data_IF_123507919031
#
_entry.id   IF_123507919031
#
_cell.length_a   1.000
_cell.length_b   1.000
_cell.length_c   1.000
_cell.angle_alpha   90.00
_cell.angle_beta   90.00
_cell.angle_gamma   90.00
#
_symmetry.space_group_name_H-M   'P 1'
#
loop_
_entity.id
_entity.type
_entity.pdbx_description
1 polymer ?
#
# COMPACT_ATOMS: atom_id res chain seq x y z
N UNK A 1 -7.27 -28.33 4.56
CA UNK A 1 -6.91 -27.20 4.95
C UNK A 1 -8.23 -26.28 4.46
N UNK A 2 -8.80 -25.02 5.23
CA UNK A 2 -9.65 -24.03 4.62
C UNK A 2 -8.93 -23.10 3.58
N UNK A 3 -9.49 -22.12 2.56
CA UNK A 3 -8.79 -21.09 2.32
C UNK A 3 -9.02 -19.88 2.98
N UNK A 4 -7.40 -19.34 3.07
CA UNK A 4 -7.63 -18.12 3.84
C UNK A 4 -8.03 -16.96 2.97
N UNK A 5 -8.64 -15.75 3.68
CA UNK A 5 -9.04 -14.93 3.34
C UNK A 5 -8.80 -13.83 1.80
N UNK A 6 -7.36 -13.79 1.68
CA UNK A 6 -6.64 -13.17 0.73
C UNK A 6 -6.55 -14.49 -0.63
N UNK A 7 -6.97 -15.50 0.10
CA UNK A 7 -7.37 -16.66 -1.38
C UNK A 7 -8.42 -16.70 -2.01
N UNK A 8 -9.49 -16.10 -1.30
CA UNK A 8 -10.64 -16.15 -1.93
C UNK A 8 -11.46 -15.09 -2.63
N UNK A 9 -10.34 -13.91 -3.04
CA UNK A 9 -10.51 -12.41 -3.85
C UNK A 9 -10.41 -13.45 -5.61
N UNK A 10 -11.04 -12.87 -6.21
CA UNK A 10 -11.15 -12.98 -7.34
C UNK A 10 -9.73 -12.14 -8.26
N UNK A 11 -8.44 -13.11 -8.55
CA UNK A 11 -7.24 -11.98 -8.78
C UNK A 11 -7.19 -11.85 -10.32
N UNK A 12 -7.70 -12.33 -11.29
CA UNK A 12 -8.07 -12.37 -12.39
C UNK A 12 -9.07 -11.34 -13.18
N UNK A 13 -9.90 -11.01 -12.25
CA UNK A 13 -10.75 -9.91 -12.09
C UNK A 13 -10.25 -8.48 -11.08
N UNK A 14 -9.62 -8.47 -10.00
CA UNK A 14 -9.12 -7.11 -9.42
C UNK A 14 -8.38 -6.33 -10.25
N UNK A 15 -9.13 -5.25 -9.85
CA UNK A 15 -8.33 -4.09 -10.83
C UNK A 15 -7.15 -3.44 -9.40
N UNK A 16 -6.82 -2.48 -9.97
CA UNK A 16 -6.07 -1.39 -8.98
C UNK A 16 -6.85 -0.85 -7.78
N UNK A 17 -6.11 -0.35 -6.90
CA UNK A 17 -7.61 0.54 -6.02
C UNK A 17 -6.80 0.33 -4.53
N UNK A 18 -7.56 0.48 -4.00
CA UNK A 18 -8.15 0.18 -2.17
C UNK A 18 -8.76 -0.59 -2.04
N UNK A 19 -8.57 -1.80 -1.02
CA UNK A 19 -9.58 -2.35 -1.06
C UNK A 19 -9.71 -3.03 0.47
N UNK A 20 -10.66 -3.25 1.11
CA UNK A 20 -10.53 -4.28 2.58
C UNK A 20 -10.53 -5.40 2.72
N UNK A 21 -9.12 -5.64 3.09
CA UNK A 21 -8.67 -7.09 2.69
C UNK A 21 -9.85 -7.83 4.23
N UNK A 22 -9.70 -7.38 4.94
CA UNK A 22 -10.19 -7.74 6.66
C UNK A 22 -10.19 -6.45 7.22
N UNK A 23 -11.37 -7.05 8.45
CA UNK A 23 -11.38 -6.20 10.10
C UNK A 23 -10.96 -7.26 10.75
N UNK A 24 -10.61 -7.23 11.97
CA UNK A 24 -10.43 -7.96 12.93
C UNK A 24 -10.53 -7.17 14.09
N UNK A 25 -11.36 -7.76 15.46
CA UNK A 25 -11.39 -7.47 16.19
C UNK A 25 -10.61 -7.67 18.12
N UNK A 26 -9.43 -6.81 18.11
CA UNK A 26 -8.26 -6.76 19.07
C UNK A 26 -8.43 -6.21 20.68
N UNK A 27 -8.83 -6.85 21.36
CA UNK A 27 -9.42 -6.10 22.38
C UNK A 27 -9.98 -5.19 22.91
N UNK A 28 -11.51 -5.46 21.84
CA UNK A 28 -12.48 -4.61 22.16
C UNK A 28 -12.29 -2.83 21.07
N UNK A 29 -10.83 -3.23 20.33
CA UNK A 29 -10.81 -2.36 19.35
C UNK A 29 -11.00 -3.24 18.09
N UNK A 30 -11.14 -2.44 16.77
CA UNK A 30 -11.50 -3.09 15.35
C UNK A 30 -9.77 -2.11 14.35
N UNK A 31 -9.55 -3.21 14.27
CA UNK A 31 -8.49 -3.03 12.92
C UNK A 31 -8.78 -3.42 11.56
N UNK A 32 -8.35 -2.39 10.60
CA UNK A 32 -8.31 -2.94 9.52
C UNK A 32 -7.21 -2.84 8.84
N UNK A 33 -7.58 -3.74 7.77
CA UNK A 33 -6.54 -4.24 6.93
C UNK A 33 -6.74 -3.83 5.48
N UNK A 34 -6.20 -2.81 4.67
CA UNK A 34 -6.17 -2.65 3.58
C UNK A 34 -5.24 -3.13 2.80
N UNK A 35 -5.87 -3.50 1.71
CA UNK A 35 -4.93 -3.79 0.22
C UNK A 35 -4.45 -2.61 -0.51
N UNK A 36 -4.10 -2.31 -0.85
CA UNK A 36 -3.35 -1.20 -1.56
C UNK A 36 -2.36 -2.00 -3.02
N UNK A 37 -3.80 -1.58 -3.91
CA UNK A 37 -3.44 -2.41 -4.84
C UNK A 37 -2.90 -1.90 -6.31
N UNK A 38 -1.49 -1.57 -6.24
CA UNK A 38 -0.80 -0.79 -7.41
C UNK A 38 -0.70 -1.10 -8.75
N UNK A 39 -1.28 -2.97 -9.15
CA UNK A 39 -0.74 -3.73 -10.15
C UNK A 39 -2.06 -4.24 -10.16
N UNK A 40 -2.79 -4.65 -11.75
CA UNK A 40 -3.54 -5.81 -11.98
C UNK A 40 -2.82 -6.90 -11.88
N UNK A 41 -3.10 -7.72 -10.66
CA UNK A 41 -2.78 -9.05 -10.50
C UNK A 41 -2.66 -9.94 -12.01
N UNK A 42 -1.18 -10.79 -12.31
CA UNK A 42 -1.55 -11.52 -13.71
C UNK A 42 -1.62 -10.73 -15.33
N UNK A 43 -1.76 -9.54 -15.11
CA UNK A 43 -2.17 -8.89 -16.30
C UNK A 43 -1.42 -8.02 -16.66
N UNK A 44 -0.48 -7.27 -15.74
CA UNK A 44 0.58 -6.08 -15.87
C UNK A 44 2.08 -7.18 -15.53
N UNK A 45 3.22 -6.44 -15.68
CA UNK A 45 4.30 -6.49 -14.82
C UNK A 45 4.39 -5.81 -13.17
N UNK A 46 4.53 -7.24 -12.52
CA UNK A 46 4.98 -6.87 -10.77
C UNK A 46 5.58 -5.52 -10.85
N UNK A 47 5.55 -4.74 -9.97
CA UNK A 47 6.71 -3.94 -9.10
C UNK A 47 7.99 -4.56 -8.72
N UNK A 48 9.10 -3.40 -9.19
CA UNK A 48 10.13 -4.52 -9.13
C UNK A 48 10.68 -4.29 -7.57
N UNK A 49 11.79 -4.94 -7.11
CA UNK A 49 11.82 -5.18 -5.94
C UNK A 49 12.62 -3.84 -5.07
N UNK A 50 13.20 -3.14 -6.05
CA UNK A 50 13.65 -1.72 -5.45
C UNK A 50 13.37 -0.76 -5.28
N UNK A 51 11.95 -0.91 -6.14
CA UNK A 51 10.82 0.28 -6.18
C UNK A 51 10.11 -0.32 -4.80
N UNK A 52 9.74 -0.99 -4.90
CA UNK A 52 8.77 -1.62 -3.79
C UNK A 52 9.04 -1.10 -2.23
N UNK A 53 10.52 -1.79 -2.06
CA UNK A 53 11.51 -1.56 -1.10
C UNK A 53 11.94 0.07 -0.89
N UNK A 54 12.04 0.89 -2.11
CA UNK A 54 11.65 1.97 -1.65
C UNK A 54 10.25 2.83 -1.29
N UNK A 55 9.47 2.06 -1.84
CA UNK A 55 7.90 2.56 -1.66
C UNK A 55 8.15 2.12 -0.16
N UNK A 56 8.15 1.06 0.58
CA UNK A 56 7.96 0.82 1.87
C UNK A 56 8.97 1.88 3.18
N UNK A 57 9.93 1.86 2.00
CA UNK A 57 10.40 2.93 3.57
C UNK A 57 9.79 4.20 3.52
N UNK A 58 10.11 4.76 2.24
CA UNK A 58 9.36 6.33 2.32
C UNK A 58 7.78 6.61 2.42
N UNK A 59 6.96 5.25 2.23
CA UNK A 59 5.54 5.32 2.82
C UNK A 59 5.34 5.51 4.24
N UNK A 60 6.35 4.14 4.55
CA UNK A 60 6.52 3.67 6.27
C UNK A 60 6.91 5.20 6.69
N UNK A 61 7.86 5.89 6.66
CA UNK A 61 8.29 6.76 6.95
C UNK A 61 7.16 8.17 6.81
N UNK A 62 6.17 8.90 6.28
CA UNK A 62 5.29 9.55 6.02
C UNK A 62 4.29 9.33 6.80
N UNK A 63 3.23 7.81 6.53
CA UNK A 63 2.83 7.95 7.14
C UNK A 63 2.87 7.64 9.03
N UNK A 64 4.24 7.27 9.23
CA UNK A 64 3.98 7.38 10.80
C UNK A 64 4.60 9.07 11.04
N UNK A 65 4.41 9.53 10.38
CA UNK A 65 4.58 11.28 10.85
C UNK A 65 3.36 12.12 10.52
N UNK A 66 2.57 11.59 9.46
CA UNK A 66 1.18 12.25 9.77
C UNK A 66 0.35 12.99 10.60
N UNK A 67 0.23 13.58 10.30
CA UNK A 67 -0.22 14.66 11.95
C UNK A 67 -1.67 14.16 12.61
N UNK A 68 -2.37 13.60 11.43
CA UNK A 68 -3.87 12.55 11.96
C UNK A 68 -3.68 11.70 12.43
N UNK A 69 -3.02 10.67 11.13
CA UNK A 69 -2.69 9.63 11.52
C UNK A 69 -2.23 8.64 11.69
N UNK A 70 -0.48 9.37 12.34
CA UNK A 70 0.47 8.53 12.91
C UNK A 70 0.55 7.35 14.15
N UNK A 71 -0.69 8.21 15.11
CA UNK A 71 -0.89 6.88 16.45
C UNK A 71 -1.87 5.82 15.71
N UNK A 72 -2.09 6.01 14.74
CA UNK A 72 -3.05 5.03 14.20
C UNK A 72 -3.15 3.73 13.03
N UNK A 73 -1.39 4.43 12.73
CA UNK A 73 -1.08 3.44 12.01
C UNK A 73 0.11 2.49 12.89
N UNK A 74 -0.79 0.78 12.34
CA UNK A 74 -0.31 -0.37 12.71
C UNK A 74 0.85 -0.66 11.68
N UNK A 75 0.70 -0.90 10.70
CA UNK A 75 1.84 -1.58 9.94
C UNK A 75 1.72 -0.86 8.27
N UNK A 76 2.39 -0.58 7.72
CA UNK A 76 2.53 -0.59 6.37
C UNK A 76 3.82 -1.35 5.75
N UNK A 77 3.59 -2.24 4.73
CA UNK A 77 4.63 -3.56 4.15
C UNK A 77 3.91 -3.98 2.59
N UNK A 78 5.41 -4.26 2.09
CA UNK A 78 4.64 -4.80 0.40
C UNK A 78 4.06 -6.33 0.69
N UNK A 79 3.11 -6.68 -0.32
CA UNK A 79 2.81 -7.66 -0.63
C UNK A 79 3.87 -8.99 -1.52
N UNK A 80 4.52 -10.18 -0.77
CA UNK A 80 4.69 -11.08 -1.62
C UNK A 80 4.91 -11.28 -3.12
N UNK A 81 3.33 -11.06 -3.60
CA UNK A 81 3.16 -11.12 -5.03
C UNK A 81 3.91 -9.75 -5.66
N UNK A 82 4.27 -9.14 -5.00
CA UNK A 82 4.64 -7.46 -5.53
C UNK A 82 4.07 -6.84 -6.27
N UNK A 83 2.49 -6.44 -5.79
CA UNK A 83 1.28 -6.00 -6.76
C UNK A 83 0.71 -4.95 -6.14
N UNK A 84 1.23 -4.61 -4.98
CA UNK A 84 1.05 -3.67 -3.59
C UNK A 84 1.75 -3.43 -2.44
N UNK A 85 0.75 -3.11 -1.09
CA UNK A 85 1.00 -3.49 0.01
C UNK A 85 0.13 -3.60 0.51
N UNK A 86 0.20 -3.49 1.80
CA UNK A 86 -0.70 -3.53 2.94
C UNK A 86 -0.56 -2.52 3.28
N UNK A 87 -1.68 -1.96 4.06
CA UNK A 87 -1.91 -0.62 5.31
C UNK A 87 -2.74 -1.25 6.06
N UNK A 88 -2.25 -1.16 7.23
CA UNK A 88 -3.15 -2.05 8.54
C UNK A 88 -3.48 -0.44 9.50
N UNK A 89 -4.28 -0.44 9.94
CA UNK A 89 -5.02 0.92 10.53
C UNK A 89 -6.32 0.89 11.62
N UNK A 90 -6.03 1.23 12.91
CA UNK A 90 -6.40 0.90 14.42
C UNK A 90 -7.75 1.96 14.00
N UNK A 91 -9.07 0.93 13.65
CA UNK A 91 -10.19 1.86 13.58
C UNK A 91 -10.95 1.28 12.35
N UNK A 92 -12.52 1.32 12.75
CA UNK A 92 -13.43 0.60 11.68
C UNK A 92 -13.46 1.23 10.58
N UNK A 93 -13.04 1.43 9.32
CA UNK A 93 -12.75 1.79 8.39
C UNK A 93 -13.14 1.46 7.19
N UNK A 94 -13.64 2.03 6.04
CA UNK A 94 -14.02 1.90 4.69
C UNK A 94 -12.52 2.35 4.03
N UNK A 95 -12.70 2.19 2.47
CA UNK A 95 -11.79 2.79 1.76
C UNK A 95 -11.57 4.10 1.64
N UNK A 96 -13.09 5.00 1.51
CA UNK A 96 -12.78 6.37 0.80
C UNK A 96 -12.45 6.83 2.12
N UNK A 97 -12.33 6.43 3.46
CA UNK A 97 -11.94 7.03 4.62
C UNK A 97 -10.18 6.88 4.28
N UNK A 98 -9.91 6.58 4.02
CA UNK A 98 -7.89 6.49 3.74
C UNK A 98 -7.88 6.70 2.03
N UNK A 99 -8.32 7.28 1.31
CA UNK A 99 -8.17 8.02 0.18
C UNK A 99 -7.31 8.92 -0.07
N UNK A 100 -7.75 9.84 0.92
CA UNK A 100 -6.72 11.38 0.80
C UNK A 100 -5.62 11.24 1.63
N UNK A 101 -5.34 10.39 2.39
CA UNK A 101 -4.55 9.70 3.52
C UNK A 101 -3.32 8.99 2.28
N UNK A 102 -3.78 8.22 1.30
CA UNK A 102 -3.09 7.39 0.36
C UNK A 102 -2.37 8.71 -0.78
N UNK A 103 -3.52 9.62 -1.27
CA UNK A 103 -3.12 10.32 -2.30
C UNK A 103 -2.09 11.30 -1.56
N UNK A 104 -1.80 11.83 -0.49
CA UNK A 104 -0.76 12.49 0.00
C UNK A 104 0.44 11.85 0.43
N UNK A 105 0.51 10.37 0.81
CA UNK A 105 0.82 9.64 0.81
C UNK A 105 2.09 9.01 -0.27
N UNK A 106 1.37 9.33 -1.65
CA UNK A 106 2.08 8.59 -2.84
C UNK A 106 2.37 9.80 -3.93
N UNK A 107 1.77 10.89 -3.27
CA UNK A 107 2.69 12.36 -3.71
C UNK A 107 3.69 12.29 -3.52
N UNK A 108 4.08 12.29 -1.69
CA UNK A 108 5.53 12.47 -1.23
C UNK A 108 6.66 11.33 -1.78
N UNK A 109 6.22 10.25 -2.03
CA UNK A 109 7.03 8.92 -2.55
C UNK A 109 7.06 10.01 -3.69
N UNK A 110 6.25 10.05 -4.79
CA UNK A 110 6.28 10.42 -6.35
C UNK A 110 7.07 11.68 -6.26
N UNK A 111 7.34 12.63 -5.69
CA UNK A 111 7.75 14.09 -5.40
C UNK A 111 9.32 13.82 -4.46
N UNK A 112 9.52 12.49 -3.92
CA UNK A 112 10.61 12.65 -3.24
C UNK A 112 12.48 12.66 -3.96
N UNK A 113 12.81 13.57 -2.96
CA UNK A 113 14.22 13.37 -3.44
C UNK A 113 15.26 13.40 -2.18
N UNK A 114 16.66 13.23 -2.31
CA UNK A 114 17.64 12.99 -1.58
C UNK A 114 17.78 11.73 -0.98
N UNK A 115 18.25 11.37 0.39
CA UNK A 115 19.29 9.97 0.58
C UNK A 115 17.63 9.39 1.52
N UNK A 116 16.96 8.00 0.82
CA UNK A 116 16.17 6.94 1.39
C UNK A 116 16.31 6.78 2.84
N UNK A 117 14.96 7.74 3.73
CA UNK A 117 14.87 6.66 5.26
C UNK A 117 15.40 5.79 5.59
N UNK A 118 16.52 5.29 6.36
CA UNK A 118 16.69 3.86 6.39
C UNK A 118 17.15 2.94 5.79
N UNK A 119 17.96 3.60 4.57
CA UNK A 119 18.53 3.27 3.64
C UNK A 119 20.20 2.71 4.26
N UNK A 120 20.49 2.38 5.36
CA UNK A 120 21.94 2.26 5.67
C UNK A 120 22.14 0.59 6.19
N UNK A 121 23.43 -0.04 6.23
CA UNK A 121 23.52 -1.11 6.65
C UNK A 121 22.78 -1.18 8.02
N UNK A 122 23.06 -0.26 9.25
CA UNK A 122 22.83 0.28 10.19
C UNK A 122 21.06 -0.53 10.50
N UNK A 123 19.95 -0.08 9.85
CA UNK A 123 18.66 0.39 9.56
C UNK A 123 18.13 0.01 8.98
N UNK A 124 18.69 -1.11 7.84
CA UNK A 124 17.65 -2.24 7.03
C UNK A 124 18.92 -3.23 6.74
N UNK A 125 17.88 -4.41 6.53
CA UNK A 125 18.97 -6.15 6.39
C UNK A 125 18.92 -6.14 4.76
N UNK A 126 18.80 -5.38 4.22
CA UNK A 126 19.14 -5.29 2.60
C UNK A 126 19.40 -3.68 1.89
N UNK A 127 19.53 -3.03 2.75
CA UNK A 127 20.32 -1.68 2.41
C UNK A 127 20.44 -1.30 0.74
N UNK A 128 21.13 -1.90 0.01
CA UNK A 128 21.62 -1.66 -1.04
C UNK A 128 20.19 -2.17 -2.37
N UNK A 129 19.51 -2.91 -1.89
CA UNK A 129 18.05 -2.99 -2.54
C UNK A 129 16.71 -1.79 -2.62
N UNK A 130 17.60 -0.64 -3.41
CA UNK A 130 16.58 0.26 -3.48
C UNK A 130 16.92 0.96 -4.93
N UNK A 131 15.67 1.43 -5.47
CA UNK A 131 15.49 1.82 -6.65
C UNK A 131 14.49 2.99 -6.74
N UNK A 132 14.87 4.63 -6.26
CA UNK A 132 14.26 5.43 -5.97
C UNK A 132 13.53 6.27 -7.57
N UNK A 133 14.48 5.98 -8.56
CA UNK A 133 13.74 6.53 -9.68
C UNK A 133 12.71 6.11 -9.93
N UNK A 134 12.80 4.67 -10.02
CA UNK A 134 11.52 3.43 -10.05
C UNK A 134 10.34 3.91 -8.97
N UNK A 135 10.95 3.84 -7.94
CA UNK A 135 9.49 3.80 -7.10
C UNK A 135 8.88 5.32 -6.95
N UNK A 136 9.22 6.43 -7.41
CA UNK A 136 8.75 7.99 -7.84
C UNK A 136 7.86 7.53 -9.47
N UNK A 137 8.23 6.74 -10.35
CA UNK A 137 7.72 6.73 -11.49
C UNK A 137 6.17 5.49 -11.16
N UNK A 138 6.56 4.50 -10.38
CA UNK A 138 5.43 3.90 -9.79
C UNK A 138 4.14 4.58 -9.04
N UNK A 139 4.91 5.28 -8.28
CA UNK A 139 4.03 6.04 -7.36
C UNK A 139 2.88 7.09 -7.87
N UNK A 140 4.02 7.90 -8.84
CA UNK A 140 3.39 8.57 -10.08
C UNK A 140 2.27 8.05 -10.55
N UNK A 141 2.22 6.88 -11.53
CA UNK A 141 1.47 6.14 -12.08
C UNK A 141 0.43 5.89 -11.16
N UNK A 142 0.34 5.07 -9.71
CA UNK A 142 -0.53 5.00 -9.06
C UNK A 142 -1.28 5.90 -8.79
N UNK A 143 -0.92 7.32 -7.78
CA UNK A 143 -1.48 8.39 -7.89
C UNK A 143 -2.29 9.46 -9.08
N UNK A 144 -2.12 9.06 -10.31
CA UNK A 144 -2.35 9.75 -11.24
C UNK A 144 -3.51 8.67 -12.04
N UNK A 145 -3.26 8.02 -12.60
CA UNK A 145 -3.70 6.53 -12.98
C UNK A 145 -5.25 6.21 -11.88
N UNK A 146 -5.06 5.95 -10.83
CA UNK A 146 -5.86 5.39 -9.72
C UNK A 146 -6.20 6.61 -8.65
N UNK A 147 -5.49 6.94 -7.68
CA UNK A 147 -5.99 7.67 -6.58
C UNK A 147 -6.62 8.63 -6.71
N UNK A 148 -6.34 9.47 -7.99
CA UNK A 148 -7.09 10.93 -8.09
C UNK A 148 -8.46 10.80 -9.37
N UNK A 149 -8.82 9.81 -9.25
CA UNK A 149 -9.49 9.40 -9.98
C UNK A 149 -10.60 8.23 -9.98
N UNK A 150 -10.65 8.08 -8.45
CA UNK A 150 -11.25 6.60 -7.83
C UNK A 150 -12.66 6.42 -7.98
N UNK A 151 -12.73 5.36 -8.37
CA UNK A 151 -14.26 4.63 -8.94
C UNK A 151 -14.85 3.31 -7.84
N UNK A 152 -16.34 3.34 -7.74
CA UNK A 152 -16.41 1.94 -6.76
C UNK A 152 -15.78 0.60 -7.26
N UNK A 153 -15.31 0.52 -8.22
CA UNK A 153 -14.69 -0.91 -8.77
C UNK A 153 -13.63 -0.63 -8.10
N UNK A 154 -12.96 0.25 -7.98
CA UNK A 154 -11.48 0.34 -7.32
C UNK A 154 -11.04 0.17 -6.22
N UNK A 155 -12.40 0.21 -5.48
CA UNK A 155 -12.99 0.22 -3.24
C UNK A 155 -13.83 -1.16 -3.32
N UNK A 156 -14.18 -1.88 -3.92
CA UNK A 156 -15.13 -3.06 -3.83
C UNK A 156 -14.29 -4.16 -4.67
N UNK A 157 -13.90 -5.99 -3.95
CA UNK A 157 -13.52 -6.39 -4.67
C UNK A 157 -14.61 -7.22 -5.27
N UNK A 158 -14.01 -7.78 -6.53
CA UNK A 158 -14.73 -8.44 -7.45
C UNK A 158 -15.42 -9.34 -7.23
N UNK A 159 -17.34 -9.33 -7.52
CA UNK A 159 -17.96 -10.81 -7.59
C UNK A 159 -17.59 -12.15 -7.84
N UNK A 160 -17.49 -12.99 -7.35
CA UNK A 160 -17.15 -14.28 -7.55
C UNK A 160 -18.25 -14.83 -8.05
#
# INVERSE_FOLDING_TARGET
MDKIPSFTIDHERLLRGIYVSRKDQIGGTTVTTFDIRMKEPNREPVLHQGAIHTIEHLAATYLRNDAEWKDRIVYWGPMGCLTGNYLIVSGDLQPEDIVPLMQRTFEFVASFEGEIPGAAPRDCGNYLLHDLPMARFEARRFLNEVLLCMEPCNMEYPQS
#
